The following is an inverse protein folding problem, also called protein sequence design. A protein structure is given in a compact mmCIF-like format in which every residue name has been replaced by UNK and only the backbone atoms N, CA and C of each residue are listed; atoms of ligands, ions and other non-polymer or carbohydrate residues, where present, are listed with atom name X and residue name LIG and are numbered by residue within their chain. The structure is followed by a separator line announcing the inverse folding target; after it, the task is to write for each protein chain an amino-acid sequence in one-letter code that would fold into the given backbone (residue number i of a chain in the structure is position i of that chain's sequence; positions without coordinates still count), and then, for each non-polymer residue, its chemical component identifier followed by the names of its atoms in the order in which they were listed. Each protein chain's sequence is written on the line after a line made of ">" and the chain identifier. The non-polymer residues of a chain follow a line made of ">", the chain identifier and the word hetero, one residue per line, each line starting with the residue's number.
data_IF_566709253519
#
_entry.id   IF_566709253519
#
_cell.length_a   1.000
_cell.length_b   1.000
_cell.length_c   1.000
_cell.angle_alpha   90.00
_cell.angle_beta   90.00
_cell.angle_gamma   90.00
#
_symmetry.space_group_name_H-M   'P 1'
#
loop_
_entity.id
_entity.type
_entity.pdbx_description
1 polymer ?
#
# COMPACT_ATOMS: atom_id res chain seq x y z
N UNK A 1 18.77 9.24 9.13
CA UNK A 1 17.01 9.84 8.96
C UNK A 1 17.19 9.16 7.38
N UNK A 2 17.29 8.64 6.34
CA UNK A 2 16.38 7.80 5.54
C UNK A 2 15.46 8.61 4.53
N UNK A 3 15.34 9.92 3.92
CA UNK A 3 13.97 9.91 3.37
C UNK A 3 13.72 8.88 2.27
N UNK A 4 13.17 8.06 2.45
CA UNK A 4 12.12 7.65 1.23
C UNK A 4 11.57 9.01 0.00
N UNK A 5 12.16 9.07 -0.55
CA UNK A 5 11.67 9.38 -1.37
C UNK A 5 10.94 9.63 -2.26
N UNK A 6 9.50 9.75 -2.22
CA UNK A 6 8.70 9.54 -2.77
C UNK A 6 8.01 10.88 -3.39
N UNK A 7 9.34 10.99 -4.48
CA UNK A 7 9.55 12.60 -4.81
C UNK A 7 8.89 12.64 -6.15
N UNK A 8 8.55 13.27 -7.04
CA UNK A 8 7.48 13.05 -8.40
C UNK A 8 8.68 12.54 -9.07
N UNK A 9 8.23 10.97 -9.99
CA UNK A 9 8.64 10.51 -10.45
C UNK A 9 9.34 8.83 -9.95
N UNK A 10 9.05 8.57 -8.50
CA UNK A 10 9.27 7.82 -8.08
C UNK A 10 8.22 6.41 -8.21
N UNK A 11 7.02 7.26 -8.59
CA UNK A 11 5.62 6.19 -9.12
C UNK A 11 5.91 6.01 -9.92
N UNK A 12 6.58 6.76 -11.14
CA UNK A 12 6.81 6.55 -12.24
C UNK A 12 7.66 5.31 -12.48
N UNK A 13 8.90 5.73 -12.04
CA UNK A 13 9.83 4.07 -12.00
C UNK A 13 9.16 2.75 -11.16
N UNK A 14 8.39 2.75 -10.62
CA UNK A 14 7.34 1.79 -10.24
C UNK A 14 7.07 1.41 -11.12
N UNK A 15 5.81 2.03 -11.24
CA UNK A 15 5.08 1.70 -12.88
C UNK A 15 5.99 0.94 -13.62
N UNK A 16 6.98 1.41 -14.26
CA UNK A 16 7.42 0.95 -15.43
C UNK A 16 8.36 -0.49 -14.69
N UNK A 17 9.24 -1.06 -13.92
CA UNK A 17 8.69 -1.88 -13.27
C UNK A 17 8.22 -2.94 -12.91
N UNK A 18 7.12 -2.19 -12.67
CA UNK A 18 5.74 -3.35 -12.35
C UNK A 18 5.26 -3.56 -14.27
N UNK A 19 5.62 -2.77 -15.06
CA UNK A 19 4.94 -3.19 -16.42
C UNK A 19 6.23 -4.45 -17.17
N UNK A 20 7.48 -4.34 -16.66
CA UNK A 20 8.59 -5.04 -16.73
C UNK A 20 8.57 -6.55 -16.22
N UNK A 21 7.83 -6.51 -15.11
CA UNK A 21 7.01 -8.02 -14.32
C UNK A 21 6.05 -8.23 -15.27
N UNK A 22 4.71 -7.79 -16.05
CA UNK A 22 3.83 -7.79 -16.87
C UNK A 22 2.74 -7.49 -16.10
N UNK A 23 2.76 -6.71 -15.41
CA UNK A 23 1.73 -5.65 -14.24
C UNK A 23 1.26 -5.06 -15.56
N UNK A 24 -0.82 -5.18 -15.18
CA UNK A 24 -1.33 -3.99 -16.43
C UNK A 24 -1.20 -2.42 -15.33
N UNK A 25 -0.27 -1.63 -15.78
CA UNK A 25 -0.40 -0.27 -14.69
C UNK A 25 -1.19 0.70 -16.19
N UNK A 26 -2.06 1.22 -15.07
CA UNK A 26 -2.74 2.61 -16.12
C UNK A 26 -2.44 3.44 -15.06
N UNK A 27 -2.59 4.56 -16.29
CA UNK A 27 -2.28 5.83 -15.92
C UNK A 27 -3.28 7.12 -16.85
N UNK A 28 -3.17 8.02 -15.55
CA UNK A 28 -4.45 9.41 -15.60
C UNK A 28 -3.63 10.76 -16.08
N UNK A 29 -4.76 11.70 -16.76
CA UNK A 29 -3.69 12.94 -16.56
C UNK A 29 -3.22 13.57 -15.99
N UNK A 30 -3.57 13.57 -14.38
CA UNK A 30 -2.74 13.80 -13.63
C UNK A 30 -1.61 12.77 -13.05
N UNK A 31 -0.97 12.27 -13.83
CA UNK A 31 0.37 11.57 -13.73
C UNK A 31 0.39 10.09 -12.43
N UNK A 32 -0.78 9.57 -11.80
CA UNK A 32 -1.35 9.12 -11.05
C UNK A 32 -1.53 7.39 -11.82
N UNK A 33 -1.06 6.26 -11.06
CA UNK A 33 -1.04 5.10 -11.32
C UNK A 33 -1.72 4.03 -10.70
N UNK A 34 -2.19 3.16 -11.70
CA UNK A 34 -3.61 2.43 -10.55
C UNK A 34 -3.09 1.08 -11.55
N UNK A 35 -3.43 0.13 -10.41
CA UNK A 35 -2.92 -1.42 -11.12
C UNK A 35 -4.59 -1.77 -10.41
N UNK A 36 -4.68 -3.19 -10.85
CA UNK A 36 -5.85 -4.04 -10.90
C UNK A 36 -5.59 -5.04 -9.75
N UNK A 37 -5.80 -4.61 -8.19
CA UNK A 37 -5.48 -5.38 -7.29
C UNK A 37 -6.26 -6.77 -6.90
N UNK A 38 -7.29 -7.28 -7.60
CA UNK A 38 -8.02 -8.28 -7.47
C UNK A 38 -7.21 -8.83 -8.91
N UNK A 39 -6.62 -8.98 -9.23
CA UNK A 39 -5.65 -9.55 -10.56
C UNK A 39 -3.94 -9.83 -9.98
N UNK A 40 -3.16 -8.75 -9.75
CA UNK A 40 -2.07 -8.67 -9.69
C UNK A 40 -1.76 -8.15 -7.79
N UNK A 41 -2.65 -8.45 -7.01
CA UNK A 41 -2.50 -8.09 -5.38
C UNK A 41 -2.16 -9.82 -5.27
N UNK A 42 -1.09 -9.44 -4.14
CA UNK A 42 -0.70 -10.78 -3.19
C UNK A 42 -1.88 -10.98 -1.71
N UNK A 43 -2.82 -11.85 -2.10
CA UNK A 43 -3.57 -11.68 -0.98
C UNK A 43 -4.21 -13.00 -0.47
N UNK A 44 -2.91 -13.82 0.19
CA UNK A 44 -2.95 -14.88 0.78
C UNK A 44 -4.17 -14.88 1.90
N UNK A 45 -4.87 -15.96 2.27
CA UNK A 45 -5.86 -16.56 3.48
C UNK A 45 -4.38 -16.17 4.76
N UNK A 46 -3.74 -16.94 4.36
CA UNK A 46 -2.09 -16.77 5.91
C UNK A 46 -1.04 -16.44 4.82
N UNK A 47 -0.12 -15.23 5.52
CA UNK A 47 0.96 -15.04 5.04
C UNK A 47 1.99 -16.30 5.54
N UNK A 48 2.90 -16.50 4.27
CA UNK A 48 3.52 -17.66 4.53
C UNK A 48 4.56 -17.56 6.03
N UNK A 49 4.38 -16.31 6.56
CA UNK A 49 5.87 -16.19 7.68
C UNK A 49 4.63 -15.96 9.13
N UNK A 50 3.58 -16.25 8.92
CA UNK A 50 2.31 -16.31 10.39
C UNK A 50 2.32 -18.15 9.72
N UNK A 51 3.46 -18.36 11.56
CA UNK A 51 2.95 -19.65 11.90
C UNK A 51 1.66 -19.62 12.47
N UNK A 52 1.04 -20.56 12.90
CA UNK A 52 -0.61 -20.80 13.29
C UNK A 52 -0.79 -19.76 14.60
N UNK A 53 -1.32 -18.42 14.23
CA UNK A 53 -1.24 -16.98 14.53
C UNK A 53 -2.56 -17.33 14.56
N UNK A 54 -3.75 -17.57 15.42
CA UNK A 54 -5.26 -17.12 15.32
C UNK A 54 -5.11 -15.91 15.73
N UNK A 55 -4.84 -15.07 14.74
CA UNK A 55 -4.44 -13.31 14.52
C UNK A 55 -5.59 -12.79 15.70
N UNK A 56 -5.46 -12.37 17.02
CA UNK A 56 -5.99 -11.45 17.54
C UNK A 56 -5.26 -9.98 16.84
N UNK A 57 -6.53 -9.53 16.92
CA UNK A 57 -6.38 -7.95 16.01
C UNK A 57 -6.04 -7.13 17.37
N UNK A 58 -4.86 -6.42 17.26
CA UNK A 58 -4.68 -6.03 18.04
C UNK A 58 -5.24 -4.61 17.68
N UNK A 59 -6.05 -4.37 18.61
CA UNK A 59 -7.42 -3.35 19.17
C UNK A 59 -6.57 -2.15 19.39
N UNK A 60 -5.02 -2.10 18.88
CA UNK A 60 -4.22 -0.72 19.77
C UNK A 60 -4.40 0.22 18.62
N UNK A 61 -4.50 -0.46 17.31
CA UNK A 61 -4.50 0.49 15.85
C UNK A 61 -5.78 1.65 15.48
N UNK A 62 -6.65 1.63 17.02
CA UNK A 62 -7.89 2.07 17.04
C UNK A 62 -7.18 3.73 17.91
N UNK A 63 -7.14 4.77 16.20
CA UNK A 63 -6.28 6.02 16.83
C UNK A 63 -7.34 6.27 17.99
N UNK A 64 -6.79 6.75 18.98
CA UNK A 64 -7.92 7.88 19.75
C UNK A 64 -7.54 9.02 19.36
N UNK A 65 -7.89 9.42 18.13
CA UNK A 65 -8.26 11.22 17.61
C UNK A 65 -9.68 11.16 17.46
N UNK A 66 -10.13 11.69 18.17
CA UNK A 66 -11.80 12.13 18.42
C UNK A 66 -11.87 12.60 19.97
N UNK A 67 -11.11 14.02 20.39
CA UNK A 67 -12.36 15.06 20.84
C UNK A 67 -11.15 16.06 21.29
N UNK A 68 -10.76 17.02 20.25
CA UNK A 68 -12.52 17.89 21.00
C UNK A 68 -12.72 18.88 21.81
N UNK A 69 -11.99 19.90 21.83
CA UNK A 69 -12.89 20.90 22.64
C UNK A 69 -11.47 22.11 22.82
N UNK A 70 -12.28 23.36 22.17
CA UNK A 70 -11.51 24.96 22.50
C UNK A 70 -11.76 24.92 24.31
N UNK A 71 -10.79 25.66 24.69
CA UNK A 71 -10.20 27.08 25.44
C UNK A 71 -9.75 27.95 24.75
#
# INVERSE_FOLDING_TARGET
>A
MVYVDSGPGSAARQAEALEQEGVIVRSDSMNEFYVDMARFGWFPDRLPNEEDDEGELDASIVGDDAAGGAD
#
